data_IF_890898506049
#
_entry.id   IF_890898506049
#
_cell.length_a   1.000
_cell.length_b   1.000
_cell.length_c   1.000
_cell.angle_alpha   90.00
_cell.angle_beta   90.00
_cell.angle_gamma   90.00
#
_symmetry.space_group_name_H-M   'P 1'
#
loop_
_entity.id
_entity.type
_entity.pdbx_description
1 polymer ?
#
# COMPACT_ATOMS: atom_id res chain seq x y z
N UNK A 1 -12.18 15.73 -6.21
CA UNK A 1 -11.85 17.48 -6.30
C UNK A 1 -10.94 18.01 -5.32
N UNK A 2 -9.88 18.34 -5.72
CA UNK A 2 -8.93 18.75 -5.21
C UNK A 2 -8.43 19.93 -4.40
N UNK A 3 -10.29 20.79 -3.83
CA UNK A 3 -10.13 22.09 -3.20
C UNK A 3 -9.50 22.36 -2.08
N UNK A 4 -8.57 23.08 -2.08
CA UNK A 4 -7.71 23.53 -1.25
C UNK A 4 -7.03 22.93 -0.71
N UNK A 5 -6.34 21.62 -1.39
CA UNK A 5 -4.69 21.13 -1.58
C UNK A 5 -3.57 21.67 -2.16
N UNK A 6 -2.88 21.63 -1.39
CA UNK A 6 -1.50 22.19 -1.86
C UNK A 6 -0.66 21.00 -2.47
N UNK A 7 0.01 21.16 -3.69
CA UNK A 7 0.90 19.78 -4.18
C UNK A 7 2.27 20.88 -4.14
N UNK A 8 3.42 20.39 -3.86
CA UNK A 8 4.65 20.69 -4.69
C UNK A 8 5.06 19.76 -5.60
N UNK A 9 5.16 20.24 -6.86
CA UNK A 9 5.29 19.41 -8.04
C UNK A 9 6.88 19.54 -8.47
N UNK A 10 7.55 18.91 -8.18
CA UNK A 10 8.99 18.58 -8.87
C UNK A 10 9.10 18.07 -9.95
N UNK A 11 9.73 18.89 -10.87
CA UNK A 11 9.71 18.36 -12.51
C UNK A 11 11.29 18.39 -12.50
N UNK A 12 11.61 16.76 -12.89
CA UNK A 12 12.80 16.41 -13.61
C UNK A 12 12.67 16.88 -14.87
N UNK A 13 14.69 15.96 -14.94
CA UNK A 13 14.99 16.70 -16.69
C UNK A 13 14.43 15.52 -17.62
N UNK A 14 13.91 16.09 -18.69
CA UNK A 14 13.66 15.02 -19.70
C UNK A 14 12.86 15.43 -20.28
N UNK A 15 12.67 14.52 -21.86
CA UNK A 15 11.78 15.00 -22.73
C UNK A 15 10.12 15.24 -21.82
N UNK A 16 9.90 14.15 -21.69
CA UNK A 16 8.27 14.37 -20.79
C UNK A 16 8.23 15.44 -19.61
N UNK A 17 9.10 15.92 -19.77
CA UNK A 17 8.88 17.30 -18.59
C UNK A 17 7.55 17.90 -19.33
N UNK A 18 7.38 18.30 -20.77
CA UNK A 18 6.68 19.12 -21.16
C UNK A 18 4.66 18.25 -20.60
N UNK A 19 4.95 17.38 -20.16
CA UNK A 19 3.71 16.73 -19.83
C UNK A 19 3.23 17.52 -18.61
N UNK A 20 4.33 17.82 -17.80
CA UNK A 20 3.94 18.47 -16.18
C UNK A 20 3.17 19.62 -16.38
N UNK A 21 3.75 21.06 -17.59
CA UNK A 21 2.92 21.74 -17.84
C UNK A 21 1.15 21.84 -17.84
N UNK A 22 0.97 20.69 -18.59
CA UNK A 22 -0.83 20.04 -18.51
C UNK A 22 -1.04 19.45 -17.19
N UNK A 23 -0.48 18.86 -16.44
CA UNK A 23 -0.47 18.48 -15.29
C UNK A 23 -0.66 19.28 -14.18
N UNK A 24 0.15 20.44 -14.21
CA UNK A 24 0.01 21.72 -13.33
C UNK A 24 -1.39 22.61 -13.98
N UNK A 25 -2.26 22.57 -15.11
CA UNK A 25 -3.31 23.10 -15.35
C UNK A 25 -4.18 22.36 -14.93
N UNK A 26 -4.47 21.13 -15.15
CA UNK A 26 -5.41 19.96 -14.74
C UNK A 26 -5.35 19.70 -12.88
N UNK A 27 -4.24 19.91 -12.57
CA UNK A 27 -4.51 19.90 -10.69
C UNK A 27 -5.28 21.25 -10.76
N UNK A 28 -4.79 22.24 -11.11
CA UNK A 28 -5.64 23.85 -11.08
C UNK A 28 -7.19 23.67 -10.86
N UNK A 29 -7.50 22.93 -12.08
CA UNK A 29 -8.65 23.50 -12.55
C UNK A 29 -9.33 22.15 -11.45
N UNK A 30 -9.08 21.03 -10.60
CA UNK A 30 -9.45 20.98 -9.71
C UNK A 30 -9.55 20.98 -8.30
N UNK A 31 -8.87 22.43 -8.21
CA UNK A 31 -8.93 23.64 -7.47
C UNK A 31 -7.83 23.06 -6.45
N UNK A 32 -6.67 22.37 -7.25
CA UNK A 32 -5.12 22.67 -6.34
C UNK A 32 -4.51 24.03 -6.15
N UNK A 33 -3.46 24.12 -5.44
CA UNK A 33 -2.59 25.06 -5.52
C UNK A 33 -1.79 24.40 -5.81
N UNK A 34 -0.92 24.31 -6.94
CA UNK A 34 0.31 23.47 -7.00
C UNK A 34 1.89 24.76 -7.57
N UNK A 35 2.75 24.39 -6.69
CA UNK A 35 4.16 25.28 -6.32
C UNK A 35 4.99 24.14 -6.98
N UNK A 36 5.91 25.02 -8.22
CA UNK A 36 6.12 23.87 -9.16
C UNK A 36 8.05 24.31 -8.40
N UNK A 37 8.99 23.05 -8.57
CA UNK A 37 10.45 22.81 -8.33
C UNK A 37 10.74 22.50 -9.79
N UNK A 38 11.85 23.18 -9.93
CA UNK A 38 12.52 22.51 -11.44
C UNK A 38 14.13 22.24 -11.30
N UNK A 39 14.44 21.08 -11.20
CA UNK A 39 15.37 21.07 -11.49
C UNK A 39 16.14 21.30 -12.89
N UNK A 40 17.73 21.63 -12.45
CA UNK A 40 18.78 22.18 -13.20
C UNK A 40 18.40 21.36 -15.01
N UNK A 41 18.43 20.14 -14.86
CA UNK A 41 18.20 19.53 -16.29
C UNK A 41 16.42 19.89 -16.19
N UNK A 42 15.60 19.89 -15.80
CA UNK A 42 13.99 20.25 -16.18
C UNK A 42 14.04 21.69 -17.10
N UNK A 43 14.50 22.44 -16.49
CA UNK A 43 14.82 23.68 -17.52
C UNK A 43 15.56 23.58 -18.71
N UNK A 44 16.13 22.49 -19.20
CA UNK A 44 16.22 22.45 -20.42
C UNK A 44 15.19 22.28 -21.39
N UNK A 45 14.04 21.87 -20.65
CA UNK A 45 13.12 21.16 -21.44
C UNK A 45 11.94 21.98 -21.22
N UNK A 46 11.38 22.70 -19.94
CA UNK A 46 10.40 23.66 -19.75
C UNK A 46 10.93 24.71 -19.20
N UNK A 47 10.38 25.75 -19.80
CA UNK A 47 11.08 27.36 -18.97
C UNK A 47 9.83 27.35 -17.27
N UNK A 48 10.92 28.47 -16.41
CA UNK A 48 10.50 28.65 -15.11
C UNK A 48 9.17 29.51 -15.25
N UNK A 49 9.57 30.45 -16.24
CA UNK A 49 8.22 31.26 -17.04
C UNK A 49 7.26 30.81 -17.37
N UNK A 50 6.88 29.46 -18.08
CA UNK A 50 5.59 28.93 -18.57
C UNK A 50 5.02 27.52 -17.08
N UNK A 51 6.21 26.93 -16.88
CA UNK A 51 5.29 27.02 -15.28
C UNK A 51 5.16 27.43 -14.47
N UNK A 52 5.61 29.14 -14.24
CA UNK A 52 5.12 29.60 -12.97
C UNK A 52 3.71 30.37 -13.56
N UNK A 53 3.65 30.43 -15.00
CA UNK A 53 2.55 31.38 -15.68
C UNK A 53 1.08 30.54 -15.67
N UNK A 54 1.61 29.40 -15.44
CA UNK A 54 0.34 28.46 -15.33
C UNK A 54 0.04 27.71 -14.09
N UNK A 55 1.52 27.96 -13.43
CA UNK A 55 0.46 27.71 -11.59
C UNK A 55 0.33 28.65 -10.60
N UNK A 56 0.69 29.54 -11.59
CA UNK A 56 0.04 31.10 -11.09
C UNK A 56 0.95 30.87 -9.22
N UNK A 57 1.98 30.55 -9.59
CA UNK A 57 2.96 30.51 -8.33
C UNK A 57 4.63 30.94 -8.33
N UNK A 58 5.34 31.04 -7.43
CA UNK A 58 6.82 31.28 -7.45
C UNK A 58 7.22 29.51 -8.33
N UNK A 59 8.65 29.75 -8.85
CA UNK A 59 9.25 28.96 -9.52
C UNK A 59 10.40 28.60 -8.86
N UNK A 60 9.99 27.38 -7.55
CA UNK A 60 11.50 27.62 -7.11
C UNK A 60 12.98 26.36 -8.09
N UNK A 61 14.17 26.76 -7.85
CA UNK A 61 15.08 26.07 -8.60
C UNK A 61 16.42 25.78 -7.78
N UNK A 62 16.44 27.08 -7.19
CA UNK A 62 18.38 26.79 -6.38
C UNK A 62 18.00 26.87 -4.86
N UNK A 63 18.88 25.88 -4.13
CA UNK A 63 18.73 25.66 -3.16
C UNK A 63 19.66 26.80 -2.15
N UNK A 64 20.08 27.18 -2.67
CA UNK A 64 20.88 28.74 -2.13
C UNK A 64 20.52 29.92 -2.56
N UNK A 65 19.20 30.15 -3.30
CA UNK A 65 18.75 31.27 -3.50
C UNK A 65 18.58 32.06 -2.21
N UNK A 66 19.29 33.38 -1.86
CA UNK A 66 18.93 34.20 -1.13
C UNK A 66 17.29 34.88 -0.58
N UNK A 67 16.55 35.10 -1.60
CA UNK A 67 15.77 35.83 -1.61
C UNK A 67 14.33 34.35 -1.41
N UNK A 68 15.08 33.11 -1.90
CA UNK A 68 13.88 31.69 -1.50
C UNK A 68 13.88 31.55 -0.32
N UNK A 69 15.35 31.52 0.15
CA UNK A 69 15.30 31.23 2.00
C UNK A 69 14.57 32.17 2.78
N UNK A 70 14.96 33.59 2.24
CA UNK A 70 14.89 34.42 3.31
C UNK A 70 13.14 34.67 3.38
N UNK A 71 12.50 34.38 2.38
CA UNK A 71 11.04 34.13 1.98
C UNK A 71 10.52 33.22 2.54
N UNK A 72 10.64 31.72 1.93
CA UNK A 72 10.23 30.15 2.53
C UNK A 72 11.83 29.33 2.34
N UNK A 73 11.93 29.00 3.31
CA UNK A 73 13.19 27.85 3.69
C UNK A 73 12.53 26.33 2.79
N UNK A 74 13.48 26.00 2.79
CA UNK A 74 13.42 24.65 1.72
C UNK A 74 12.73 23.69 2.49
N UNK A 75 12.32 23.63 4.47
CA UNK A 75 12.14 22.57 5.09
C UNK A 75 10.16 23.56 4.84
N UNK A 76 10.12 24.74 4.94
CA UNK A 76 8.88 25.10 5.12
C UNK A 76 8.17 24.68 3.92
N UNK A 77 8.83 25.01 3.04
CA UNK A 77 8.24 24.66 1.31
C UNK A 77 8.04 23.17 1.39
N UNK A 78 8.50 22.46 1.77
CA UNK A 78 8.30 20.76 2.13
C UNK A 78 7.17 20.70 2.74
N UNK A 79 7.28 21.17 3.91
CA UNK A 79 5.75 20.87 5.14
C UNK A 79 4.80 21.54 4.76
N UNK A 80 5.11 22.52 3.96
CA UNK A 80 3.27 23.76 3.11
C UNK A 80 2.97 22.91 2.50
N UNK A 81 3.72 21.82 1.26
CA UNK A 81 2.35 21.16 0.57
C UNK A 81 1.75 19.80 1.57
N UNK A 82 0.55 19.46 1.11
CA UNK A 82 0.12 18.29 1.55
C UNK A 82 0.19 17.12 0.62
N UNK A 83 1.06 16.87 -0.34
CA UNK A 83 1.40 16.21 -1.41
C UNK A 83 2.78 16.26 -2.17
N UNK A 84 4.34 15.90 -1.85
CA UNK A 84 5.00 15.79 -3.07
C UNK A 84 4.85 15.07 -4.20
N UNK A 85 4.98 15.50 -5.55
CA UNK A 85 4.37 14.58 -6.74
C UNK A 85 6.25 15.08 -7.66
N UNK A 86 6.96 14.43 -7.97
CA UNK A 86 7.88 14.22 -8.56
C UNK A 86 7.15 13.76 -10.19
N UNK A 87 6.87 14.56 -11.43
CA UNK A 87 6.85 14.32 -12.56
C UNK A 87 7.62 15.42 -13.77
N UNK A 88 8.01 14.45 -14.87
CA UNK A 88 8.56 13.25 -14.53
C UNK A 88 9.52 12.94 -13.38
N UNK A 89 9.86 11.80 -12.76
CA UNK A 89 10.80 10.86 -12.38
C UNK A 89 11.77 10.80 -12.99
N UNK A 90 13.15 11.13 -13.18
CA UNK A 90 14.00 10.45 -13.69
C UNK A 90 14.71 9.36 -13.22
N UNK A 91 15.53 8.22 -13.71
CA UNK A 91 16.67 7.33 -13.01
C UNK A 91 17.60 8.20 -12.36
N UNK A 92 18.05 9.29 -12.76
CA UNK A 92 18.83 10.14 -11.19
C UNK A 92 17.90 10.46 -10.06
N UNK A 93 16.65 11.32 -10.03
CA UNK A 93 16.13 11.52 -9.41
C UNK A 93 15.83 10.63 -8.08
N UNK A 94 15.19 9.21 -8.86
CA UNK A 94 14.52 8.04 -8.28
C UNK A 94 16.00 7.34 -7.37
N UNK A 95 17.33 7.46 -7.88
CA UNK A 95 18.19 7.23 -7.53
C UNK A 95 19.24 8.06 -5.95
N UNK A 96 18.47 9.12 -6.59
CA UNK A 96 18.86 10.27 -5.14
C UNK A 96 18.01 9.50 -4.29
N UNK A 97 16.71 9.45 -4.70
CA UNK A 97 16.17 9.19 -3.00
C UNK A 97 15.96 8.16 -2.49
N UNK A 98 16.22 7.04 -3.10
CA UNK A 98 16.92 5.30 -2.69
C UNK A 98 18.22 5.44 -1.98
N UNK A 99 18.74 6.41 -2.68
CA UNK A 99 20.29 6.55 -1.60
C UNK A 99 20.65 7.68 -0.66
N UNK A 100 19.29 8.51 -0.46
CA UNK A 100 19.41 9.75 0.60
C UNK A 100 20.15 10.95 0.66
N UNK A 101 20.29 11.10 -0.66
CA UNK A 101 21.36 12.03 -1.35
C UNK A 101 20.63 13.45 -1.23
N UNK A 102 21.32 14.22 -0.24
CA UNK A 102 20.44 16.18 -0.69
C UNK A 102 21.19 17.03 -1.42
N UNK A 103 21.73 16.89 -2.43
CA UNK A 103 22.67 17.97 -2.81
C UNK A 103 22.21 18.76 -3.82
N UNK A 104 20.98 19.16 -4.30
CA UNK A 104 20.05 20.25 -5.30
C UNK A 104 18.74 20.32 -4.35
N UNK A 105 18.27 21.72 -4.75
CA UNK A 105 16.94 21.90 -4.05
C UNK A 105 15.90 20.63 -3.94
N UNK A 106 15.65 19.55 -5.28
CA UNK A 106 14.81 18.79 -5.23
C UNK A 106 14.92 17.82 -4.15
N UNK A 107 16.40 17.01 -4.55
CA UNK A 107 16.64 16.60 -3.59
C UNK A 107 16.61 16.42 -2.16
N UNK A 108 16.77 17.64 -1.28
CA UNK A 108 16.52 18.01 -0.35
C UNK A 108 14.96 18.34 0.19
N UNK A 109 14.55 18.73 -0.51
CA UNK A 109 12.86 18.98 -0.27
C UNK A 109 12.45 17.41 -0.36
N UNK A 110 12.56 16.21 -1.11
CA UNK A 110 12.71 14.84 -0.59
C UNK A 110 13.28 14.32 0.56
N UNK A 111 14.11 14.75 0.76
CA UNK A 111 14.74 14.07 2.14
C UNK A 111 14.13 14.70 3.04
N UNK A 112 13.61 15.68 3.47
CA UNK A 112 13.48 16.78 4.15
C UNK A 112 11.73 16.93 4.56
N UNK A 113 10.87 16.13 3.62
CA UNK A 113 9.41 16.24 3.62
C UNK A 113 9.07 15.25 4.53
N UNK A 114 8.00 15.27 5.27
CA UNK A 114 7.20 14.08 6.40
C UNK A 114 5.60 14.15 5.53
N UNK A 115 5.53 14.27 4.22
CA UNK A 115 4.45 14.54 3.48
C UNK A 115 3.94 13.07 2.65
N UNK A 116 3.57 12.36 2.09
CA UNK A 116 3.06 11.68 0.82
C UNK A 116 4.23 11.82 -0.21
N UNK A 117 4.83 10.53 -0.86
CA UNK A 117 5.60 11.22 -2.46
C UNK A 117 4.81 10.27 -3.11
N UNK A 118 4.25 11.07 -4.40
CA UNK A 118 4.22 10.51 -5.42
C UNK A 118 4.97 10.83 -7.04
N UNK A 119 5.66 9.53 -7.16
CA UNK A 119 5.86 9.74 -8.79
C UNK A 119 5.97 9.69 -9.93
N UNK A 120 6.52 10.09 -10.70
CA UNK A 120 5.73 9.18 -12.61
C UNK A 120 7.05 8.95 -13.17
N UNK A 121 7.44 7.96 -12.80
CA UNK A 121 9.33 7.37 -13.91
C UNK A 121 8.67 7.69 -15.07
N UNK A 122 9.92 8.21 -15.98
CA UNK A 122 9.96 8.49 -17.27
C UNK A 122 11.61 8.49 -17.67
N UNK A 123 11.81 7.54 -18.25
CA UNK A 123 13.43 6.99 -18.87
C UNK A 123 12.97 6.26 -20.40
N UNK A 124 14.30 6.16 -20.77
CA UNK A 124 14.25 5.05 -22.16
C UNK A 124 14.19 3.89 -21.14
N UNK A 125 13.35 2.76 -21.73
CA UNK A 125 13.33 1.10 -21.90
C UNK A 125 14.41 0.64 -20.92
N UNK A 126 15.65 1.06 -21.72
CA UNK A 126 17.19 0.28 -20.81
C UNK A 126 17.49 1.07 -19.68
N UNK A 127 17.07 2.28 -19.28
CA UNK A 127 17.12 3.06 -18.53
C UNK A 127 16.39 1.91 -17.29
N UNK A 128 14.85 1.66 -17.63
CA UNK A 128 13.92 1.91 -16.77
C UNK A 128 14.33 -0.08 -16.48
N UNK A 129 14.67 -0.42 -17.41
CA UNK A 129 14.93 -2.38 -17.07
C UNK A 129 16.52 -2.70 -16.28
N UNK A 130 17.11 -1.69 -16.48
CA UNK A 130 18.53 -1.66 -15.28
C UNK A 130 18.19 -1.92 -14.15
N UNK A 131 19.18 -3.35 -13.52
CA UNK A 131 19.26 -3.76 -12.43
C UNK A 131 18.94 -2.74 -11.21
N UNK A 132 19.56 -1.05 -11.63
CA UNK A 132 19.80 -0.40 -10.60
C UNK A 132 18.72 0.21 -10.21
N UNK A 133 17.60 0.58 -11.56
CA UNK A 133 16.27 1.13 -11.59
C UNK A 133 15.82 -0.04 -11.05
N UNK A 134 15.38 -1.23 -10.87
CA UNK A 134 14.54 -1.92 -10.28
C UNK A 134 14.82 -2.29 -9.07
N UNK A 135 16.24 -1.51 -8.62
CA UNK A 135 16.11 -2.03 -7.04
C UNK A 135 15.66 -0.89 -6.30
N UNK A 136 16.04 0.49 -6.99
CA UNK A 136 15.67 1.69 -6.29
C UNK A 136 14.19 2.10 -6.23
N UNK A 137 13.71 1.57 -7.51
CA UNK A 137 12.06 1.45 -7.45
C UNK A 137 11.81 0.62 -6.28
N UNK A 138 12.04 -0.95 -6.28
CA UNK A 138 11.64 -1.80 -4.98
C UNK A 138 12.17 -0.96 -3.50
N UNK A 139 13.04 -0.89 -3.43
CA UNK A 139 13.53 0.21 -2.37
C UNK A 139 12.73 1.83 -1.77
N UNK A 140 12.36 2.56 -3.07
CA UNK A 140 11.15 3.37 -2.88
C UNK A 140 9.85 2.93 -2.45
N UNK A 141 9.59 1.79 -3.09
CA UNK A 141 7.83 1.70 -2.78
C UNK A 141 8.05 0.97 -1.58
N UNK A 142 8.94 0.08 -0.75
CA UNK A 142 9.36 -0.29 0.42
C UNK A 142 9.52 1.01 1.70
N UNK A 143 10.39 2.47 0.84
CA UNK A 143 9.92 3.33 2.08
C UNK A 143 8.68 4.20 1.70
N UNK A 144 7.55 4.08 1.04
CA UNK A 144 5.86 4.31 1.24
C UNK A 144 5.95 4.97 -0.16
N UNK A 145 7.01 5.32 -0.99
CA UNK A 145 6.88 6.38 -2.46
C UNK A 145 5.64 5.95 -3.04
N UNK A 146 4.46 6.57 -3.40
CA UNK A 146 3.67 6.04 -4.25
C UNK A 146 3.85 6.13 -6.09
N UNK A 147 3.71 5.30 -6.65
CA UNK A 147 4.08 5.10 -7.97
C UNK A 147 3.02 5.18 -9.15
N UNK A 148 2.82 5.97 -9.80
CA UNK A 148 2.01 5.56 -10.84
C UNK A 148 2.81 5.65 -12.63
N UNK A 149 2.38 4.51 -12.75
CA UNK A 149 3.44 4.11 -14.29
C UNK A 149 5.16 3.38 -13.89
N UNK A 150 5.88 3.55 -14.74
CA UNK A 150 5.67 3.81 -16.27
C UNK A 150 4.59 2.94 -17.29
N UNK A 151 4.09 3.70 -18.24
CA UNK A 151 3.43 3.14 -19.48
C UNK A 151 4.25 2.74 -20.72
N UNK A 152 3.62 1.97 -20.95
CA UNK A 152 4.52 1.16 -21.98
C UNK A 152 3.85 1.68 -23.65
N UNK A 153 4.92 2.01 -24.52
CA UNK A 153 4.41 2.20 -25.70
C UNK A 153 6.20 2.63 -26.33
N UNK A 154 5.88 3.74 -27.76
CA UNK A 154 6.68 4.20 -28.32
C UNK A 154 7.21 5.16 -27.64
N UNK A 155 9.04 5.44 -27.79
CA UNK A 155 9.69 6.51 -26.74
C UNK A 155 9.73 7.55 -27.73
N UNK A 156 10.51 8.57 -27.53
CA UNK A 156 11.26 9.22 -28.22
C UNK A 156 12.62 9.03 -29.19
N UNK A 157 13.01 8.17 -29.15
CA UNK A 157 14.20 7.32 -28.78
C UNK A 157 14.19 6.29 -30.08
N UNK A 158 12.67 6.13 -30.53
CA UNK A 158 12.50 5.16 -31.15
C UNK A 158 11.84 3.75 -31.08
N UNK A 159 12.62 3.57 -29.64
CA UNK A 159 12.31 2.08 -28.60
C UNK A 159 11.20 2.28 -28.65
N UNK A 160 10.34 0.63 -28.45
CA UNK A 160 9.04 0.32 -27.53
C UNK A 160 9.66 -0.51 -26.06
N UNK A 161 8.49 -0.28 -25.38
CA UNK A 161 8.53 -0.77 -23.90
C UNK A 161 7.90 0.25 -23.06
N UNK A 162 8.37 -0.26 -21.51
CA UNK A 162 7.91 0.58 -20.30
C UNK A 162 8.78 1.36 -19.81
N UNK A 163 8.79 2.67 -19.73
CA UNK A 163 9.40 3.72 -19.61
C UNK A 163 9.12 4.99 -19.89
N UNK A 164 7.38 5.42 -20.67
CA UNK A 164 7.16 6.52 -20.48
C UNK A 164 5.95 7.55 -19.26
N UNK A 165 5.84 8.22 -19.26
CA UNK A 165 5.53 8.65 -18.53
C UNK A 165 3.83 8.62 -18.18
N UNK A 166 3.07 8.09 -17.39
CA UNK A 166 2.04 8.07 -17.53
C UNK A 166 1.03 9.30 -17.62
N UNK A 167 0.24 8.94 -18.46
CA UNK A 167 -0.72 10.02 -18.44
C UNK A 167 -1.20 11.28 -17.85
N UNK A 168 -1.17 12.16 -18.10
CA UNK A 168 -1.79 13.21 -17.19
C UNK A 168 -3.32 13.44 -16.41
N UNK A 169 -3.83 12.57 -16.89
CA UNK A 169 -5.40 11.96 -16.40
C UNK A 169 -5.27 11.10 -15.58
N UNK A 170 -4.05 10.10 -15.52
CA UNK A 170 -3.96 9.06 -14.66
C UNK A 170 -3.00 9.72 -13.30
N UNK A 171 -1.87 10.55 -13.77
CA UNK A 171 -1.52 10.77 -12.69
C UNK A 171 -2.35 12.01 -11.89
N UNK A 172 -3.20 12.52 -12.14
CA UNK A 172 -4.51 13.68 -11.58
C UNK A 172 -5.10 12.57 -10.75
N UNK A 173 -5.36 11.49 -11.25
CA UNK A 173 -6.88 10.36 -10.39
C UNK A 173 -6.25 9.51 -8.91
N UNK A 174 -4.19 9.36 -9.29
CA UNK A 174 -2.91 8.83 -8.52
C UNK A 174 -2.99 9.67 -7.37
N UNK A 175 -2.82 11.10 -7.86
CA UNK A 175 -3.07 12.66 -6.56
C UNK A 175 -4.00 12.39 -5.93
N UNK A 176 -5.21 12.85 -6.65
CA UNK A 176 -6.58 12.78 -6.09
C UNK A 176 -6.60 11.36 -4.31
N UNK A 177 -6.51 9.97 -5.20
CA UNK A 177 -6.18 9.23 -4.26
C UNK A 177 -5.08 9.15 -3.52
N UNK A 178 -4.32 9.81 -3.52
CA UNK A 178 -2.91 10.09 -2.72
C UNK A 178 -3.10 11.37 -1.51
N UNK A 179 -4.17 12.02 -2.06
CA UNK A 179 -4.79 13.20 -1.01
C UNK A 179 -6.28 12.78 -0.18
N UNK A 180 -6.50 11.65 -0.21
CA UNK A 180 -7.33 11.17 0.27
C UNK A 180 -9.06 11.16 -0.18
N UNK A 181 -8.81 11.73 -1.37
CA UNK A 181 -10.15 11.87 -2.22
C UNK A 181 -10.85 10.98 -2.75
N UNK A 182 -10.33 9.39 -2.47
CA UNK A 182 -10.65 8.56 -3.05
C UNK A 182 -11.75 8.31 -3.20
N UNK A 183 -12.44 6.75 -3.57
CA UNK A 183 -14.14 6.63 -3.24
C UNK A 183 -13.94 6.35 -2.13
N UNK A 184 -13.41 5.47 -1.81
CA UNK A 184 -13.34 5.25 0.22
C UNK A 184 -13.43 6.42 1.39
N UNK A 185 -12.95 7.63 0.62
CA UNK A 185 -13.54 9.06 1.75
C UNK A 185 -14.25 8.37 2.82
N UNK A 186 -14.24 8.68 3.79
CA UNK A 186 -15.21 8.92 5.17
C UNK A 186 -15.41 7.61 5.41
N UNK A 187 -14.83 6.25 4.42
CA UNK A 187 -14.97 5.23 4.64
C UNK A 187 -14.10 4.10 5.88
N UNK A 188 -14.76 3.75 6.73
CA UNK A 188 -13.70 3.19 7.75
C UNK A 188 -13.64 1.48 7.53
N UNK A 189 -12.66 1.14 7.54
CA UNK A 189 -12.00 -0.37 7.17
C UNK A 189 -11.26 -0.97 7.89
N UNK A 190 -11.36 -2.45 8.52
CA UNK A 190 -10.56 -2.81 9.65
C UNK A 190 -10.02 -4.26 8.54
N UNK A 191 -8.59 -4.11 8.64
CA UNK A 191 -8.05 -5.18 8.34
C UNK A 191 -7.38 -6.34 9.07
N UNK A 192 -7.10 -7.30 9.22
CA UNK A 192 -6.71 -8.16 9.81
C UNK A 192 -5.24 -8.93 9.40
N UNK A 193 -4.20 -9.03 9.85
CA UNK A 193 -2.87 -9.23 8.92
C UNK A 193 -2.17 -10.02 9.78
N UNK A 194 -0.96 -11.05 8.92
CA UNK A 194 -0.10 -11.58 9.96
C UNK A 194 -0.44 -12.90 10.61
N UNK A 195 0.10 -13.70 11.13
CA UNK A 195 -0.01 -15.39 11.56
C UNK A 195 -0.22 -14.40 13.08
N UNK A 196 -0.65 -15.30 14.04
CA UNK A 196 -1.08 -15.51 15.37
C UNK A 196 -0.10 -16.40 16.12
N UNK A 197 0.42 -16.21 17.42
CA UNK A 197 1.32 -17.01 17.90
C UNK A 197 0.57 -17.82 19.15
N UNK A 198 0.84 -18.58 19.51
CA UNK A 198 -0.46 -19.40 20.22
C UNK A 198 1.09 -19.80 21.31
N UNK A 199 1.09 -18.99 22.16
CA UNK A 199 2.14 -19.40 23.43
C UNK A 199 2.07 -21.11 23.50
N UNK A 200 3.36 -21.96 23.98
CA UNK A 200 3.77 -23.16 24.78
C UNK A 200 3.96 -22.67 25.82
N UNK A 201 5.32 -22.03 25.69
CA UNK A 201 5.55 -21.60 27.19
C UNK A 201 6.72 -20.27 26.43
N UNK A 202 7.41 -19.43 27.53
CA UNK A 202 8.12 -18.21 26.86
C UNK A 202 9.15 -17.94 25.97
N UNK A 203 9.29 -19.12 24.94
CA UNK A 203 10.37 -19.45 24.11
C UNK A 203 9.28 -20.30 23.03
N UNK A 204 8.28 -20.71 22.99
CA UNK A 204 8.14 -21.94 21.95
C UNK A 204 6.27 -21.33 21.45
N UNK A 205 5.70 -21.35 20.87
CA UNK A 205 4.64 -21.10 19.98
C UNK A 205 4.05 -21.91 18.95
N UNK A 206 3.02 -22.19 18.86
CA UNK A 206 2.36 -22.20 17.20
C UNK A 206 2.26 -21.40 16.69
N UNK A 207 2.03 -21.78 14.98
CA UNK A 207 1.80 -20.30 14.57
C UNK A 207 1.61 -20.91 12.75
N UNK A 208 0.82 -20.44 12.07
CA UNK A 208 0.85 -20.48 10.94
C UNK A 208 1.39 -19.60 10.41
N UNK A 209 2.16 -20.27 9.06
CA UNK A 209 2.85 -19.75 8.09
C UNK A 209 2.13 -18.43 7.21
N UNK A 210 2.61 -17.17 7.85
CA UNK A 210 2.28 -16.14 6.94
C UNK A 210 3.16 -14.74 7.03
N UNK A 211 3.83 -14.35 5.66
CA UNK A 211 4.42 -13.12 6.09
C UNK A 211 3.62 -12.13 6.52
N UNK A 212 2.34 -11.93 6.39
CA UNK A 212 1.19 -10.58 6.32
C UNK A 212 1.45 -9.60 5.04
N UNK A 213 2.20 -10.24 4.11
CA UNK A 213 2.77 -9.17 3.03
C UNK A 213 1.17 -8.95 2.09
N UNK A 214 -0.23 -9.85 1.98
CA UNK A 214 -1.30 -9.52 1.44
C UNK A 214 -1.87 -8.38 1.96
N UNK A 215 -1.96 -9.13 3.16
CA UNK A 215 -2.83 -7.74 4.49
C UNK A 215 -2.31 -6.53 4.34
N UNK A 216 -1.24 -6.56 4.13
CA UNK A 216 -0.30 -4.75 4.64
C UNK A 216 -0.48 -4.11 2.92
N UNK A 217 -0.69 -5.22 2.00
CA UNK A 217 -0.56 -4.41 0.44
C UNK A 217 -2.24 -4.13 0.46
N UNK A 218 -3.47 -4.75 0.77
CA UNK A 218 -4.22 -4.15 0.93
C UNK A 218 -4.68 -3.31 1.79
N UNK A 219 -3.87 -3.25 2.61
CA UNK A 219 -4.62 -2.29 4.25
C UNK A 219 -3.90 -0.37 3.29
N UNK A 220 -2.66 -0.79 2.49
CA UNK A 220 -2.15 0.50 1.91
C UNK A 220 -3.39 1.06 1.01
N UNK A 221 -3.54 -0.37 -0.11
CA UNK A 221 -4.26 0.28 -1.31
C UNK A 221 -5.73 0.45 -0.91
N UNK A 222 -5.99 0.03 0.40
CA UNK A 222 -7.32 0.63 0.87
C UNK A 222 -7.16 2.55 1.89
N UNK A 223 -6.03 2.63 2.42
CA UNK A 223 -5.65 3.72 2.51
C UNK A 223 -5.73 4.67 1.45
N UNK A 224 -5.36 4.15 0.01
CA UNK A 224 -4.70 5.08 -1.24
C UNK A 224 -5.89 5.24 -1.56
N UNK A 225 -7.10 4.83 -1.60
CA UNK A 225 -8.71 5.19 -1.70
C UNK A 225 -9.35 6.23 -0.99
N UNK A 226 -8.32 6.37 -0.01
CA UNK A 226 -8.84 7.21 0.81
C UNK A 226 -9.58 6.38 2.05
N UNK A 227 -9.74 5.32 2.52
CA UNK A 227 -9.98 5.22 3.36
C UNK A 227 -9.79 5.23 4.84
N UNK A 228 -10.07 5.28 5.74
CA UNK A 228 -9.37 5.43 7.86
C UNK A 228 -9.26 3.78 7.79
N UNK A 229 -8.02 3.07 8.01
CA UNK A 229 -7.92 1.71 8.05
C UNK A 229 -7.38 1.96 9.66
N UNK A 230 -8.17 0.53 9.83
CA UNK A 230 -7.94 0.10 11.16
C UNK A 230 -6.49 -1.30 10.91
N UNK A 231 -5.55 -1.18 10.89
CA UNK A 231 -4.40 -2.67 10.97
C UNK A 231 -4.32 -3.19 11.88
N UNK A 232 -4.83 -4.56 12.48
CA UNK A 232 -4.72 -5.33 13.23
C UNK A 232 -3.92 -6.42 12.67
N UNK A 233 -2.54 -6.39 13.36
CA UNK A 233 -1.72 -7.50 13.15
C UNK A 233 -0.95 -8.19 14.48
N UNK A 234 -0.63 -9.70 13.68
CA UNK A 234 0.06 -10.31 14.32
C UNK A 234 1.64 -10.05 13.96
N UNK A 235 2.67 -11.24 14.34
CA UNK A 235 3.67 -10.85 14.94
C UNK A 235 4.34 -11.07 13.02
N UNK A 236 4.85 -10.21 12.09
CA UNK A 236 4.80 -10.11 10.82
C UNK A 236 6.15 -10.08 10.20
N UNK A 237 6.58 -10.51 9.52
CA UNK A 237 7.86 -10.22 8.42
C UNK A 237 7.87 -9.05 8.20
N UNK A 238 6.74 -8.11 7.38
CA UNK A 238 6.46 -7.01 6.51
C UNK A 238 6.11 -6.40 7.98
N UNK A 239 6.42 -4.86 7.70
CA UNK A 239 6.16 -3.74 8.52
C UNK A 239 5.00 -3.31 8.18
N UNK A 240 4.53 -2.61 8.79
CA UNK A 240 3.27 -2.19 8.33
C UNK A 240 3.07 -0.93 7.99
N UNK A 241 2.13 -0.51 6.85
CA UNK A 241 2.01 0.51 6.00
C UNK A 241 1.75 1.73 6.44
N UNK A 242 2.51 2.40 6.12
CA UNK A 242 2.47 4.36 6.69
C UNK A 242 1.06 4.81 6.52
N UNK A 243 0.94 5.78 7.50
CA UNK A 243 -0.84 6.50 7.60
C UNK A 243 -2.15 5.13 7.82
N UNK A 244 -1.59 4.25 8.55
CA UNK A 244 -2.96 3.60 9.17
C UNK A 244 -2.81 3.37 10.53
N UNK A 245 -3.95 3.38 11.22
CA UNK A 245 -4.03 2.80 12.70
C UNK A 245 -3.29 1.68 12.88
N UNK A 246 -2.13 1.44 13.26
CA UNK A 246 -1.73 0.27 13.93
C UNK A 246 -2.01 -0.61 15.02
N UNK A 247 -2.87 -1.74 15.14
CA UNK A 247 -2.73 -2.25 16.01
C UNK A 247 -2.45 -3.65 16.53
N UNK A 248 -0.98 -3.92 17.46
CA UNK A 248 0.03 -4.94 17.78
C UNK A 248 -0.85 -6.10 18.31
N UNK A 249 -0.98 -7.44 17.84
CA UNK A 249 -1.56 -8.45 18.64
C UNK A 249 -0.46 -9.29 18.84
N UNK A 250 -0.63 -10.31 19.41
CA UNK A 250 -0.03 -11.82 19.39
C UNK A 250 -0.32 -12.95 18.89
N UNK A 251 -1.46 -12.94 20.09
CA UNK A 251 -2.15 -14.17 19.79
C UNK A 251 -3.63 -14.14 19.05
N UNK A 252 -4.60 -15.35 18.54
CA UNK A 252 -5.76 -15.71 18.12
C UNK A 252 -7.10 -14.47 19.61
N UNK A 253 -6.59 -14.63 20.77
CA UNK A 253 -7.68 -14.41 21.70
C UNK A 253 -7.29 -12.45 21.62
N UNK A 254 -6.14 -11.97 21.73
CA UNK A 254 -5.53 -10.34 21.44
C UNK A 254 -6.29 -10.00 19.83
N UNK A 255 -6.30 -10.73 19.23
CA UNK A 255 -6.50 -10.40 17.40
C UNK A 255 -8.23 -9.91 17.55
N UNK A 256 -8.91 -11.43 18.27
CA UNK A 256 -10.35 -10.90 18.56
C UNK A 256 -10.75 -9.63 19.32
N UNK A 257 -9.98 -9.49 20.57
CA UNK A 257 -10.35 -8.72 21.47
C UNK A 257 -9.49 -7.35 21.01
N UNK A 258 -8.83 -7.13 19.74
CA UNK A 258 -8.10 -5.61 18.98
C UNK A 258 -9.92 -5.66 17.96
N UNK A 259 -10.04 -6.56 17.30
CA UNK A 259 -11.25 -6.42 16.26
C UNK A 259 -12.64 -6.21 17.32
N UNK A 260 -12.86 -6.71 18.30
CA UNK A 260 -14.08 -6.06 19.09
C UNK A 260 -14.10 -4.90 19.39
N UNK A 261 -13.00 -4.69 19.94
CA UNK A 261 -12.83 -2.89 20.74
C UNK A 261 -12.12 -1.88 19.70
N UNK A 262 -12.15 -2.28 18.36
CA UNK A 262 -11.84 -1.31 17.23
C UNK A 262 -13.20 -0.57 16.96
N UNK A 263 -13.38 1.01 16.23
CA UNK A 263 -14.06 1.28 16.24
C UNK A 263 -15.25 0.81 14.81
N UNK A 264 -16.42 0.96 14.77
CA UNK A 264 -17.56 0.46 13.79
C UNK A 264 -16.60 0.43 12.61
N UNK A 265 -16.83 -0.48 11.73
CA UNK A 265 -16.52 -0.50 10.19
C UNK A 265 -17.33 -0.65 9.25
N UNK A 266 -17.14 0.63 8.25
CA UNK A 266 -17.82 0.27 6.88
C UNK A 266 -17.52 -1.52 6.78
N UNK A 267 -16.52 -1.61 6.10
CA UNK A 267 -15.86 -2.66 5.36
C UNK A 267 -14.57 -3.91 6.53
N UNK A 268 -14.73 -5.60 6.54
CA UNK A 268 -14.09 -5.74 7.74
C UNK A 268 -13.11 -6.86 6.43
N UNK A 269 -11.81 -7.04 6.95
CA UNK A 269 -11.25 -7.54 5.63
C UNK A 269 -10.23 -8.71 6.59
N UNK A 270 -10.19 -9.89 6.62
CA UNK A 270 -9.80 -10.94 7.97
C UNK A 270 -8.43 -11.26 6.77
N UNK A 271 -7.73 -11.30 6.63
CA UNK A 271 -6.55 -11.66 5.86
C UNK A 271 -5.09 -12.17 6.70
N UNK A 272 -5.40 -12.48 7.84
CA UNK A 272 -4.46 -12.86 8.87
C UNK A 272 -4.87 -14.43 8.65
N UNK A 273 -3.38 -15.07 9.17
CA UNK A 273 -3.21 -16.97 9.56
C UNK A 273 -3.52 -17.31 10.84
N UNK A 274 -4.54 -16.73 11.49
CA UNK A 274 -5.27 -17.41 12.71
C UNK A 274 -5.13 -18.60 13.17
N UNK A 275 -3.85 -19.27 14.02
CA UNK A 275 -4.46 -20.42 14.17
C UNK A 275 -5.60 -21.37 14.69
N UNK A 276 -5.91 -22.09 14.44
CA UNK A 276 -7.41 -23.08 14.70
C UNK A 276 -7.40 -23.72 15.95
N UNK A 277 -6.34 -23.91 16.75
CA UNK A 277 -5.77 -24.29 18.44
C UNK A 277 -4.80 -23.53 18.53
N UNK A 278 -4.80 -23.51 19.99
CA UNK A 278 -3.93 -22.94 21.17
C UNK A 278 -4.23 -23.80 22.09
N UNK A 279 -2.69 -23.56 23.05
CA UNK A 279 -2.73 -24.61 24.10
C UNK A 279 -3.00 -24.27 25.07
N UNK A 280 -4.11 -25.07 26.38
CA UNK A 280 -4.88 -24.90 27.20
C UNK A 280 -3.81 -24.66 28.31
N UNK A 281 -2.60 -25.97 28.73
CA UNK A 281 -1.73 -25.73 29.82
C UNK A 281 -0.46 -25.04 29.07
N UNK A 282 -0.61 -23.60 28.93
CA UNK A 282 0.56 -23.10 28.56
C UNK A 282 1.47 -23.10 29.95
N UNK A 283 3.07 -23.32 29.91
CA UNK A 283 3.68 -22.89 30.94
C UNK A 283 4.33 -21.55 30.84
N UNK A 284 4.08 -20.79 32.43
CA UNK A 284 4.86 -19.48 32.11
C UNK A 284 6.51 -19.37 32.50
N UNK A 285 7.43 -20.99 32.17
CA UNK A 285 8.62 -20.91 31.93
C UNK A 285 9.22 -21.80 31.30
N UNK A 286 10.13 -22.14 30.77
CA UNK A 286 10.44 -22.64 29.58
C UNK A 286 10.09 -24.49 29.95
N UNK A 287 9.62 -24.90 29.49
CA UNK A 287 9.29 -26.24 29.91
C UNK A 287 10.72 -27.05 29.22
N UNK A 288 11.59 -27.75 30.50
CA UNK A 288 12.82 -29.05 30.16
C UNK A 288 12.40 -29.93 29.91
N UNK A 289 13.27 -30.98 29.54
CA UNK A 289 13.35 -31.85 29.58
C UNK A 289 13.55 -32.42 31.00
N UNK A 290 12.53 -33.79 31.23
CA UNK A 290 12.26 -34.36 32.54
C UNK A 290 12.92 -35.73 32.43
N UNK A 291 14.14 -36.00 31.83
CA UNK A 291 14.85 -37.33 32.06
C UNK A 291 13.77 -38.42 31.65
N UNK A 292 12.29 -38.54 31.20
CA UNK A 292 11.75 -39.43 30.90
C UNK A 292 11.71 -39.97 29.07
N UNK A 293 12.31 -39.43 28.44
CA UNK A 293 12.54 -39.14 26.73
C UNK A 293 11.48 -39.34 25.98
N UNK A 294 10.09 -38.81 26.94
CA UNK A 294 8.92 -38.49 26.45
C UNK A 294 8.82 -36.72 26.24
N UNK A 295 7.74 -36.86 25.03
CA UNK A 295 7.63 -35.23 24.87
C UNK A 295 6.50 -34.86 25.72
N UNK A 296 6.51 -33.20 26.47
CA UNK A 296 5.10 -33.18 27.51
C UNK A 296 3.85 -32.96 26.32
N UNK A 297 3.07 -33.27 27.23
CA UNK A 297 2.07 -33.58 27.13
C UNK A 297 1.01 -32.38 26.95
N UNK A 298 0.90 -31.59 25.35
CA UNK A 298 -0.33 -30.44 25.38
C UNK A 298 -1.44 -30.78 25.05
N UNK A 299 -2.16 -29.86 25.51
CA UNK A 299 -3.83 -29.51 25.72
C UNK A 299 -4.11 -28.78 24.98
N UNK A 300 -4.84 -29.34 23.53
CA UNK A 300 -5.36 -28.21 22.65
C UNK A 300 -6.89 -27.70 23.02
N UNK A 301 -6.82 -25.89 22.63
CA UNK A 301 -8.34 -25.89 22.75
C UNK A 301 -8.45 -25.26 21.47
N UNK A 302 -9.70 -24.55 20.66
CA UNK A 302 -10.00 -23.99 20.18
C UNK A 302 -9.76 -22.98 19.83
N UNK A 303 -9.53 -21.71 19.28
CA UNK A 303 -9.24 -20.50 19.07
C UNK A 303 -10.67 -19.91 18.77
N UNK A 304 -10.85 -18.36 19.06
CA UNK A 304 -12.03 -18.03 18.10
C UNK A 304 -11.56 -17.70 16.96
N UNK A 305 -13.42 -18.03 16.06
CA UNK A 305 -13.63 -17.71 14.59
C UNK A 305 -13.90 -16.67 14.92
N UNK A 306 -13.11 -15.32 14.45
CA UNK A 306 -12.79 -14.00 14.07
C UNK A 306 -13.91 -14.36 13.27
N UNK A 307 -13.70 -14.07 12.38
CA UNK A 307 -14.10 -14.15 10.82
C UNK A 307 -16.31 -14.79 11.21
N UNK A 308 -16.25 -15.78 11.87
CA UNK A 308 -17.78 -16.17 12.10
C UNK A 308 -18.13 -15.22 12.51
N UNK A 309 -17.63 -14.92 14.18
CA UNK A 309 -17.79 -14.22 14.80
C UNK A 309 -18.64 -12.90 14.47
N UNK A 310 -17.65 -11.69 13.71
CA UNK A 310 -17.83 -10.75 12.97
C UNK A 310 -19.08 -11.08 12.25
N UNK A 311 -18.55 -12.15 10.87
CA UNK A 311 -20.36 -11.97 10.18
C UNK A 311 -21.57 -12.21 10.44
N UNK A 312 -21.14 -12.61 11.14
CA UNK A 312 -22.86 -13.16 12.38
C UNK A 312 -23.35 -11.99 13.25
N UNK A 313 -22.49 -10.94 13.68
CA UNK A 313 -23.10 -10.03 14.34
C UNK A 313 -24.37 -9.89 14.10
N UNK A 314 -25.28 -9.36 14.79
CA UNK A 314 -26.76 -8.79 14.87
C UNK A 314 -26.79 -7.35 14.74
N UNK A 315 -25.79 -6.35 15.70
CA UNK A 315 -25.48 -5.68 15.61
C UNK A 315 -23.84 -5.09 15.30
N UNK A 316 -23.39 -4.15 14.76
CA UNK A 316 -22.14 -3.32 14.44
C UNK A 316 -21.76 -4.07 13.48
N UNK A 317 -22.52 -5.47 13.14
CA UNK A 317 -21.78 -5.95 11.44
C UNK A 317 -21.14 -5.27 10.77
N UNK A 318 -19.92 -4.97 9.82
CA UNK A 318 -19.60 -4.27 8.71
C UNK A 318 -20.69 -4.86 7.66
N UNK A 319 -21.29 -3.43 6.80
CA UNK A 319 -21.43 -3.60 5.44
C UNK A 319 -21.19 -4.84 4.71
N UNK A 320 -19.54 -4.75 4.65
CA UNK A 320 -19.01 -5.80 3.79
C UNK A 320 -18.14 -6.28 4.78
N UNK A 321 -17.91 -8.18 4.81
CA UNK A 321 -17.09 -9.01 5.27
C UNK A 321 -16.41 -9.95 4.54
N UNK A 322 -15.20 -9.75 4.37
CA UNK A 322 -14.60 -10.57 3.54
C UNK A 322 -13.27 -11.09 4.63
N UNK A 323 -13.41 -12.89 4.21
CA UNK A 323 -12.56 -13.85 4.47
C UNK A 323 -11.18 -14.48 3.72
N UNK A 324 -10.73 -15.04 4.37
CA UNK A 324 -9.60 -15.26 3.19
C UNK A 324 -9.49 -16.92 3.38
N UNK A 325 -8.83 -17.54 2.35
CA UNK A 325 -9.16 -18.70 2.59
C UNK A 325 -7.70 -19.71 1.74
N UNK A 326 -6.49 -19.77 2.93
CA UNK A 326 -5.65 -20.58 1.53
C UNK A 326 -5.98 -22.48 2.00
N UNK A 327 -6.39 -22.23 0.68
CA UNK A 327 -6.15 -24.26 0.21
C UNK A 327 -5.22 -24.90 -0.34
N UNK A 328 -5.06 -26.14 -0.01
CA UNK A 328 -4.15 -27.07 -1.06
C UNK A 328 -4.64 -27.79 -1.93
N UNK A 329 -6.18 -27.84 -1.79
CA UNK A 329 -7.13 -29.00 -2.95
C UNK A 329 -8.32 -28.31 -2.87
N UNK A 330 -8.95 -28.70 -4.00
CA UNK A 330 -10.85 -28.47 -4.24
C UNK A 330 -10.69 -26.38 -3.94
N UNK A 331 -9.85 -26.02 -4.54
CA UNK A 331 -10.05 -24.55 -3.93
C UNK A 331 -11.31 -23.61 -3.90
N UNK A 332 -11.83 -23.87 -4.89
CA UNK A 332 -13.43 -23.11 -4.82
C UNK A 332 -14.35 -23.69 -4.59
N UNK A 333 -14.46 -24.91 -4.26
CA UNK A 333 -15.62 -25.85 -3.84
C UNK A 333 -15.25 -25.64 -2.41
N UNK A 334 -13.69 -25.77 -1.58
CA UNK A 334 -13.63 -25.09 0.08
C UNK A 334 -13.84 -24.27 0.59
N UNK A 335 -13.23 -23.02 -0.65
CA UNK A 335 -13.51 -21.77 -0.12
C UNK A 335 -15.29 -21.26 -0.01
N UNK A 336 -16.11 -21.99 -0.80
CA UNK A 336 -17.42 -21.96 -1.34
C UNK A 336 -18.27 -22.27 0.01
N UNK A 337 -18.13 -23.59 0.19
CA UNK A 337 -18.46 -23.87 1.57
C UNK A 337 -17.80 -23.30 2.81
N UNK A 338 -16.43 -22.82 2.95
CA UNK A 338 -16.06 -21.91 3.91
C UNK A 338 -16.92 -20.65 3.68
N UNK A 339 -17.14 -19.76 3.06
CA UNK A 339 -18.36 -18.66 3.10
C UNK A 339 -19.34 -18.92 3.79
N UNK A 340 -19.88 -19.95 3.32
CA UNK A 340 -21.44 -20.45 3.37
C UNK A 340 -21.49 -20.69 5.03
N UNK A 341 -20.57 -20.90 5.82
CA UNK A 341 -20.42 -21.94 7.21
C UNK A 341 -20.13 -20.63 7.97
N UNK A 342 -18.93 -19.61 7.28
CA UNK A 342 -18.64 -18.20 8.15
C UNK A 342 -19.41 -17.71 8.23
N UNK A 343 -20.46 -17.25 7.21
CA UNK A 343 -21.59 -15.97 7.19
C UNK A 343 -20.51 -15.08 6.31
N UNK A 344 -19.63 -14.94 5.76
CA UNK A 344 -18.95 -13.78 5.57
C UNK A 344 -19.57 -13.49 3.89
N UNK A 345 -19.21 -11.87 3.41
CA UNK A 345 -19.92 -11.72 1.91
C UNK A 345 -19.43 -12.24 0.89
N UNK A 346 -17.64 -12.18 1.10
CA UNK A 346 -17.03 -12.34 0.08
C UNK A 346 -15.53 -13.40 0.84
N UNK A 347 -15.03 -14.21 -0.11
CA UNK A 347 -13.95 -15.26 0.17
C UNK A 347 -13.04 -14.82 -1.06
N UNK A 348 -11.74 -14.35 -0.20
CA UNK A 348 -11.13 -14.79 -1.36
C UNK A 348 -9.67 -15.92 -1.12
N UNK A 349 -9.85 -16.82 -2.19
CA UNK A 349 -9.17 -17.79 -1.76
C UNK A 349 -7.86 -17.99 -2.86
N UNK A 350 -6.91 -18.66 -2.51
CA UNK A 350 -5.88 -18.59 -2.95
C UNK A 350 -5.46 -20.03 -2.41
N UNK A 351 -4.57 -21.06 -3.75
CA UNK A 351 -3.98 -22.16 -3.83
C UNK A 351 -2.24 -22.22 -3.10
N UNK A 352 -2.38 -22.67 -2.06
CA UNK A 352 -1.14 -22.28 -1.42
C UNK A 352 -0.52 -23.96 -1.47
N UNK A 353 -0.55 -25.02 -2.42
CA UNK A 353 -0.12 -26.35 -2.18
C UNK A 353 1.45 -26.20 -2.52
N UNK A 354 1.91 -27.09 -2.40
CA UNK A 354 3.63 -27.13 -2.92
C UNK A 354 3.97 -27.25 -3.90
N UNK A 355 5.09 -26.18 -4.12
CA UNK A 355 5.31 -25.84 -5.51
C UNK A 355 4.41 -25.04 -6.48
N UNK A 356 3.49 -24.12 -5.68
CA UNK A 356 2.94 -22.43 -6.61
C UNK A 356 3.79 -21.75 -6.53
N UNK A 357 4.23 -21.48 -5.10
CA UNK A 357 5.78 -20.26 -4.80
C UNK A 357 4.59 -19.18 -3.97
N UNK A 358 3.34 -19.64 -3.71
CA UNK A 358 2.57 -18.57 -3.51
C UNK A 358 2.68 -18.33 -2.16
N UNK A 359 2.66 -19.10 -0.92
CA UNK A 359 3.11 -19.25 0.58
C UNK A 359 4.36 -18.58 0.13
N UNK A 360 4.49 -17.34 0.78
CA UNK A 360 6.40 -16.63 1.06
C UNK A 360 6.50 -15.75 -0.18
N UNK A 361 5.98 -15.91 -1.30
CA UNK A 361 6.58 -15.06 -2.54
C UNK A 361 5.60 -13.88 -2.75
N UNK A 362 6.13 -13.10 -4.00
CA UNK A 362 5.54 -11.60 -3.75
C UNK A 362 4.39 -11.48 -5.33
N UNK A 363 3.95 -13.03 -5.63
CA UNK A 363 3.04 -13.24 -6.77
C UNK A 363 1.52 -14.04 -5.70
N UNK A 364 0.08 -13.52 -6.17
CA UNK A 364 -0.39 -14.61 -6.31
C UNK A 364 -1.78 -15.22 -7.23
N UNK A 365 -2.32 -16.23 -6.63
CA UNK A 365 -3.47 -16.46 -8.13
C UNK A 365 -4.79 -16.45 -6.77
N UNK A 366 -5.88 -16.00 -7.55
CA UNK A 366 -6.83 -15.73 -6.28
C UNK A 366 -8.31 -16.16 -7.15
N UNK A 367 -9.19 -16.69 -6.33
CA UNK A 367 -10.83 -16.44 -6.51
C UNK A 367 -11.31 -15.66 -5.91
N UNK A 368 -11.91 -14.86 -6.28
CA UNK A 368 -13.19 -13.76 -5.35
C UNK A 368 -14.44 -15.00 -5.60
N UNK A 369 -14.53 -14.88 -4.11
CA UNK A 369 -16.28 -16.09 -4.35
C UNK A 369 -17.15 -15.24 -3.20
N UNK A 370 -18.36 -14.75 -4.49
CA UNK A 370 -19.41 -14.01 -3.47
C UNK A 370 -20.37 -14.37 -4.40
N UNK A 371 -21.83 -13.87 -4.04
CA UNK A 371 -23.00 -14.11 -4.17
C UNK A 371 -23.21 -14.06 -5.84
N UNK A 372 -22.82 -13.54 -6.52
CA UNK A 372 -21.94 -13.84 -7.98
C UNK A 372 -21.71 -15.02 -8.33
N UNK A 373 -21.26 -15.62 -7.47
CA UNK A 373 -20.07 -17.06 -7.92
C UNK A 373 -19.00 -16.74 -8.14
N UNK A 374 -17.81 -17.66 -8.53
CA UNK A 374 -16.61 -17.30 -8.56
C UNK A 374 -15.95 -16.70 -9.93
N UNK A 375 -15.13 -15.65 -8.82
CA UNK A 375 -14.48 -14.88 -10.00
C UNK A 375 -12.70 -15.32 -10.05
N UNK A 376 -12.19 -16.23 -10.80
CA UNK A 376 -10.79 -16.20 -11.26
C UNK A 376 -10.01 -14.74 -11.58
N UNK A 377 -9.11 -14.40 -10.74
CA UNK A 377 -7.86 -13.87 -10.93
C UNK A 377 -6.50 -14.34 -12.02
N UNK A 378 -6.41 -13.91 -12.79
CA UNK A 378 -4.59 -14.19 -13.44
C UNK A 378 -3.90 -14.09 -12.39
N UNK A 379 -2.48 -15.00 -12.21
CA UNK A 379 -1.46 -14.70 -11.25
C UNK A 379 -1.11 -13.23 -11.79
N UNK A 380 -0.61 -12.51 -10.27
CA UNK A 380 0.02 -11.62 -10.20
C UNK A 380 0.66 -11.13 -9.32
N UNK A 381 0.92 -9.93 -9.44
CA UNK A 381 1.88 -9.20 -8.02
C UNK A 381 0.86 -9.13 -6.48
N UNK A 382 1.51 -9.11 -5.70
CA UNK A 382 0.95 -8.98 -4.49
C UNK A 382 -0.54 -7.82 -4.13
N UNK A 383 0.58 -7.21 -4.50
CA UNK A 383 0.42 -5.14 -4.58
C UNK A 383 -0.44 -4.84 -5.66
N UNK A 384 -0.56 -5.74 -6.92
CA UNK A 384 -1.86 -5.53 -8.02
C UNK A 384 -3.13 -6.47 -6.89
N UNK A 385 -2.99 -8.01 -6.90
CA UNK A 385 -4.37 -7.95 -6.48
C UNK A 385 -4.85 -7.16 -4.83
N UNK A 386 -4.11 -6.51 -4.41
CA UNK A 386 -4.71 -5.63 -3.62
C UNK A 386 -5.52 -4.45 -3.61
N UNK A 387 -4.71 -3.59 -5.27
CA UNK A 387 -5.32 -2.69 -5.74
C UNK A 387 -6.64 -3.41 -6.32
N UNK A 388 -6.91 -4.39 -7.01
CA UNK A 388 -8.08 -4.81 -7.38
C UNK A 388 -8.97 -5.02 -6.66
N UNK A 389 -8.45 -5.98 -5.56
CA UNK A 389 -9.54 -6.13 -4.22
C UNK A 389 -10.35 -4.44 -3.27
N UNK A 390 -8.98 -3.84 -3.30
CA UNK A 390 -9.64 -2.21 -2.52
C UNK A 390 -10.54 -1.78 -3.41
N UNK A 391 -10.03 -1.99 -5.02
CA UNK A 391 -11.20 -1.21 -6.01
C UNK A 391 -12.70 -1.70 -5.74
N UNK A 392 -12.68 -3.16 -6.13
CA UNK A 392 -14.28 -4.06 -5.56
C UNK A 392 -15.08 -3.57 -4.09
N UNK A 393 -13.76 -3.44 -2.91
CA UNK A 393 -14.61 -3.29 -2.05
C UNK A 393 -15.11 -1.49 -1.98
N UNK A 394 -14.51 -0.77 -2.96
CA UNK A 394 -14.62 0.74 -3.00
C UNK A 394 -15.81 0.37 -3.65
N UNK A 395 -16.20 0.49 -4.78
CA UNK A 395 -17.39 -0.42 -5.16
C UNK A 395 -18.68 -0.89 -5.03
N UNK A 396 -18.48 -1.68 -3.94
CA UNK A 396 -19.22 -2.30 -3.23
C UNK A 396 -19.77 -1.44 -1.95
N UNK A 397 -19.20 -0.19 -1.48
CA UNK A 397 -19.58 0.37 -0.51
C UNK A 397 -20.07 1.62 -1.19
N UNK A 398 -19.79 1.70 -2.50
CA UNK A 398 -20.66 3.00 -2.90
C UNK A 398 -22.17 2.67 -3.71
N UNK A 399 -22.42 1.93 -4.14
CA UNK A 399 -23.81 1.09 -4.00
C UNK A 399 -24.20 0.69 -2.67
#
# INVERSE_FOLDING_TARGET
MLTNKRILLIIGGGIAAYKSLDLIRRLRDQGASVTPVLTRAAEEFVTPLSASALAAQKVYRDLFDLTDEAEMGHIELSRAADLVVVAPATADLMAKMAGGLANDLASTLLMATDKRVLIAPAMNVRMWEHPATQRNLATLKGDGVLVVGPDEGNMACGEFGPGRMSEVPDIVAAVGAALGDGPLKGKHVLVTSGPTHEPIDPVRYIANRSSGAQGTALAAALRDLGAKVTFVTGPANVPPPAGVNVVRVESAGDMAAAVDAAPQADAAVFAAAVADWRVLNTSGSKMKKDGSGKAPALEFGENPDILATVSKRTQGRPRLVVGFAAETNDVVENATSKRARKGCDWIVANDVSPGTGIMGGDQNRIVLISDNGAEEWPRMGKDEVARRLAQRIADALAG
#
